data_IF_820010889782
#
_entry.id   IF_820010889782
#
_cell.length_a   1.000
_cell.length_b   1.000
_cell.length_c   1.000
_cell.angle_alpha   90.00
_cell.angle_beta   90.00
_cell.angle_gamma   90.00
#
_symmetry.space_group_name_H-M   'P 1'
#
loop_
_entity.id
_entity.type
_entity.pdbx_description
1 polymer ?
#
# COMPACT_ATOMS: atom_id res chain seq x y z
N UNK A 1 -15.93 11.32 -1.15
CA UNK A 1 -15.14 10.04 -0.45
C UNK A 1 -13.75 10.45 -0.54
N UNK A 2 -12.85 10.75 0.24
CA UNK A 2 -11.31 10.52 0.63
C UNK A 2 -10.55 9.01 -0.69
N UNK A 3 -10.14 9.76 -1.44
CA UNK A 3 -9.90 8.66 -2.42
C UNK A 3 -8.72 7.66 -1.84
N UNK A 4 -8.10 7.91 -0.74
CA UNK A 4 -7.61 6.41 -0.35
C UNK A 4 -8.38 5.25 0.71
N UNK A 5 -9.60 5.98 1.28
CA UNK A 5 -10.18 5.37 2.00
C UNK A 5 -10.85 4.29 1.14
N UNK A 6 -11.30 4.71 0.12
CA UNK A 6 -11.80 3.96 -1.13
C UNK A 6 -10.95 2.56 -1.40
N UNK A 7 -10.00 3.00 -1.88
CA UNK A 7 -9.02 1.73 -2.45
C UNK A 7 -8.60 0.71 -0.96
N UNK A 8 -8.69 1.71 0.12
CA UNK A 8 -7.91 0.76 1.30
C UNK A 8 -9.60 -0.24 1.80
N UNK A 9 -10.40 0.22 2.23
CA UNK A 9 -11.87 -0.61 1.80
C UNK A 9 -11.92 -1.83 0.70
N UNK A 10 -11.57 -1.67 -0.42
CA UNK A 10 -11.97 -2.53 -1.53
C UNK A 10 -10.83 -3.44 -1.24
N UNK A 11 -9.19 -3.19 -0.70
CA UNK A 11 -8.21 -3.69 -0.47
C UNK A 11 -8.81 -4.94 0.64
N UNK A 12 -9.06 -4.48 1.73
CA UNK A 12 -9.31 -5.07 2.79
C UNK A 12 -10.79 -5.93 2.44
N UNK A 13 -11.40 -5.73 1.85
CA UNK A 13 -12.82 -6.56 1.02
C UNK A 13 -12.13 -7.49 0.25
N UNK A 14 -11.45 -7.03 -0.59
CA UNK A 14 -11.02 -8.97 -1.57
C UNK A 14 -10.45 -9.06 -0.71
N UNK A 15 -9.44 -8.95 0.21
CA UNK A 15 -8.75 -9.89 0.94
C UNK A 15 -9.49 -10.82 2.03
N UNK A 16 -11.17 -10.05 2.24
CA UNK A 16 -11.60 -10.78 3.15
C UNK A 16 -12.65 -11.85 2.10
N UNK A 17 -12.87 -11.91 1.26
CA UNK A 17 -13.45 -12.59 0.06
C UNK A 17 -12.34 -14.01 0.14
N UNK A 18 -11.28 -13.33 -0.83
CA UNK A 18 -10.45 -14.05 -0.46
C UNK A 18 -10.09 -15.42 0.55
N UNK A 19 -9.94 -14.91 1.39
CA UNK A 19 -10.25 -15.86 2.66
C UNK A 19 -11.11 -16.36 3.21
N UNK A 20 -12.41 -15.97 2.83
CA UNK A 20 -13.67 -17.11 2.73
C UNK A 20 -13.09 -17.87 1.94
N UNK A 21 -13.06 -17.19 0.70
CA UNK A 21 -13.11 -18.34 -0.05
C UNK A 21 -11.82 -19.62 -0.03
N UNK A 22 -10.81 -19.33 0.37
CA UNK A 22 -9.83 -20.31 0.79
C UNK A 22 -10.75 -21.40 2.28
N UNK A 23 -10.71 -21.21 2.91
CA UNK A 23 -11.89 -21.21 3.83
C UNK A 23 -12.46 -22.77 3.55
N UNK A 24 -13.03 -22.03 3.18
CA UNK A 24 -14.03 -23.07 1.82
C UNK A 24 -13.62 -24.16 0.84
N UNK A 25 -12.43 -23.72 0.36
CA UNK A 25 -11.77 -24.58 -0.36
C UNK A 25 -10.94 -25.68 0.47
N UNK A 26 -10.85 -25.22 1.56
CA UNK A 26 -9.92 -25.95 2.58
C UNK A 26 -11.17 -27.09 3.18
N UNK A 27 -12.22 -26.37 3.69
CA UNK A 27 -13.62 -27.16 4.22
C UNK A 27 -14.08 -28.52 3.08
N UNK A 28 -13.91 -28.51 1.87
CA UNK A 28 -14.94 -29.01 1.16
C UNK A 28 -13.54 -30.05 0.94
N UNK A 29 -12.07 -30.24 1.20
CA UNK A 29 -11.50 -31.16 1.64
C UNK A 29 -10.58 -31.18 -0.22
N UNK A 30 -10.78 -30.10 -1.07
CA UNK A 30 -10.20 -29.76 -2.69
C UNK A 30 -9.04 -29.23 -2.12
N UNK A 31 -8.18 -29.19 -1.00
CA UNK A 31 -6.94 -28.97 -0.37
C UNK A 31 -6.13 -29.18 0.24
N UNK A 32 -4.85 -29.86 0.03
CA UNK A 32 -4.45 -30.39 1.70
C UNK A 32 -4.18 -29.48 2.41
N UNK A 33 -4.19 -29.16 3.56
CA UNK A 33 -4.02 -28.35 4.91
C UNK A 33 -2.30 -28.10 4.59
N UNK A 34 -0.97 -28.78 3.67
CA UNK A 34 -0.22 -28.77 3.19
C UNK A 34 0.35 -27.50 2.28
N UNK A 35 -0.91 -28.08 1.34
CA UNK A 35 -0.82 -26.67 0.22
C UNK A 35 -1.66 -25.56 0.69
N UNK A 36 -2.33 -25.44 0.97
CA UNK A 36 -2.78 -24.15 2.01
C UNK A 36 -1.88 -23.04 2.33
N UNK A 37 -0.57 -24.36 3.25
CA UNK A 37 0.44 -23.20 4.42
C UNK A 37 1.54 -22.72 3.40
N UNK A 38 1.82 -23.61 1.80
CA UNK A 38 2.64 -23.38 1.22
C UNK A 38 1.88 -22.42 0.23
N UNK A 39 0.96 -22.07 0.10
CA UNK A 39 -0.02 -20.96 -1.01
C UNK A 39 -0.10 -19.56 -0.02
N UNK A 40 0.05 -19.83 1.05
CA UNK A 40 0.40 -18.84 2.21
C UNK A 40 1.36 -18.54 2.01
N UNK A 41 2.44 -18.88 2.54
CA UNK A 41 3.73 -18.60 2.45
C UNK A 41 3.82 -18.08 1.03
N UNK A 42 3.79 -18.38 -0.25
CA UNK A 42 4.35 -18.36 -1.37
C UNK A 42 3.59 -16.70 -1.54
N UNK A 43 1.90 -16.51 -1.07
CA UNK A 43 1.60 -15.04 -1.29
C UNK A 43 2.34 -14.35 -0.57
N UNK A 44 2.84 -14.55 0.70
CA UNK A 44 3.33 -13.90 1.56
C UNK A 44 5.19 -13.63 1.11
N UNK A 45 5.65 -14.36 0.46
CA UNK A 45 7.25 -14.11 0.05
C UNK A 45 6.62 -13.26 -1.38
N UNK A 46 5.94 -13.54 -2.52
CA UNK A 46 5.71 -12.42 -3.37
C UNK A 46 4.95 -11.52 -3.10
N UNK A 47 3.82 -11.62 -2.76
CA UNK A 47 2.69 -10.35 -2.32
C UNK A 47 3.45 -9.39 -1.55
N UNK A 48 4.40 -9.54 -0.64
CA UNK A 48 5.03 -8.28 0.18
C UNK A 48 6.05 -7.86 -0.33
N UNK A 49 6.93 -8.13 -1.13
CA UNK A 49 7.21 -7.53 -2.06
C UNK A 49 7.20 -7.15 -2.78
N UNK A 50 6.07 -7.69 -3.65
CA UNK A 50 5.20 -6.94 -4.95
C UNK A 50 4.28 -5.16 -4.03
N UNK A 51 3.83 -5.67 -3.14
CA UNK A 51 3.42 -4.52 -2.31
C UNK A 51 4.16 -3.49 -2.17
N UNK A 52 5.76 -3.81 -1.08
CA UNK A 52 6.79 -2.63 -0.86
C UNK A 52 7.07 -2.38 -2.51
N UNK A 53 7.60 -2.52 -3.73
CA UNK A 53 8.05 -2.27 -4.80
C UNK A 53 7.40 -1.15 -5.13
N UNK A 54 5.58 -1.68 -5.67
CA UNK A 54 4.76 -0.30 -5.59
C UNK A 54 4.47 0.81 -4.95
N UNK A 55 4.93 0.57 -3.11
CA UNK A 55 4.81 1.65 -2.49
C UNK A 55 6.10 2.94 -2.70
N UNK A 56 7.35 2.03 -2.94
CA UNK A 56 8.69 2.86 -3.29
C UNK A 56 8.32 3.32 -4.44
N UNK A 57 7.91 2.68 -5.48
CA UNK A 57 7.66 3.49 -6.92
C UNK A 57 6.58 4.61 -6.98
N UNK A 58 5.41 4.40 -5.92
CA UNK A 58 4.19 5.34 -5.47
C UNK A 58 4.77 6.65 -4.82
N UNK A 59 6.14 6.57 -4.05
CA UNK A 59 6.55 7.43 -3.14
C UNK A 59 6.99 8.58 -3.41
N UNK A 60 7.79 8.53 -4.56
CA UNK A 60 8.28 9.88 -4.93
C UNK A 60 7.28 11.07 -5.65
N UNK A 61 6.23 10.39 -6.39
CA UNK A 61 5.28 10.68 -7.33
C UNK A 61 4.37 11.36 -5.92
N UNK A 62 3.83 10.30 -4.60
CA UNK A 62 3.23 11.49 -4.06
C UNK A 62 4.04 12.64 -3.13
N UNK A 63 5.20 12.13 -2.74
CA UNK A 63 6.26 13.55 -2.05
C UNK A 63 5.94 14.89 -2.93
N UNK A 64 5.83 14.91 -4.53
CA UNK A 64 5.52 15.88 -5.10
C UNK A 64 3.94 16.41 -5.04
N UNK A 65 2.84 15.68 -5.32
CA UNK A 65 1.80 15.91 -5.38
C UNK A 65 1.37 16.38 -3.44
N UNK A 66 2.45 15.93 -2.74
CA UNK A 66 1.92 16.45 -1.48
C UNK A 66 2.16 17.70 -0.99
N UNK A 67 3.55 18.43 -1.81
CA UNK A 67 3.84 20.18 -1.39
C UNK A 67 4.69 19.95 -0.94
N UNK A 68 5.30 18.56 -0.04
CA UNK A 68 6.31 18.87 0.93
C UNK A 68 7.80 19.22 0.26
N UNK A 69 8.03 18.90 -0.80
CA UNK A 69 9.31 19.12 -1.50
C UNK A 69 9.34 20.62 -1.94
N UNK A 70 8.19 21.58 -1.97
CA UNK A 70 8.64 22.78 -2.34
C UNK A 70 7.73 24.01 -1.78
N UNK A 71 6.71 23.51 -0.89
CA UNK A 71 6.22 25.17 -0.06
C UNK A 71 6.67 25.22 1.31
N UNK A 72 7.57 24.67 1.94
CA UNK A 72 8.39 24.95 2.96
C UNK A 72 9.90 25.64 2.44
N UNK A 73 10.24 25.18 1.63
CA UNK A 73 11.44 25.69 1.03
C UNK A 73 11.37 26.68 0.19
N UNK A 74 10.55 26.76 -0.11
CA UNK A 74 9.77 28.01 -0.70
C UNK A 74 9.75 29.19 0.35
N UNK A 75 8.58 29.20 1.25
CA UNK A 75 8.81 29.81 1.73
C UNK A 75 9.97 30.29 3.22
N UNK A 76 10.29 29.51 3.58
CA UNK A 76 11.75 29.34 3.91
C UNK A 76 12.63 30.79 3.26
N UNK A 77 13.05 30.34 1.77
CA UNK A 77 13.82 31.21 0.59
C UNK A 77 12.95 32.20 0.89
N UNK A 78 12.04 32.70 0.48
CA UNK A 78 11.15 34.18 0.69
C UNK A 78 11.06 34.59 1.86
N UNK A 79 11.35 34.00 3.01
CA UNK A 79 11.32 34.69 4.42
C UNK A 79 13.29 35.23 4.77
N UNK A 80 13.66 34.62 3.99
CA UNK A 80 15.46 35.11 4.36
C UNK A 80 15.74 36.09 3.36
N UNK A 81 15.09 36.76 2.64
CA UNK A 81 14.85 38.21 2.20
C UNK A 81 15.04 39.37 3.01
N UNK A 82 14.48 38.82 4.12
CA UNK A 82 14.08 40.19 4.77
C UNK A 82 15.17 40.65 6.11
N UNK A 83 16.36 40.34 5.89
CA UNK A 83 17.12 40.11 7.24
C UNK A 83 18.19 40.46 6.42
N UNK A 84 18.58 41.37 5.40
CA UNK A 84 19.29 42.07 4.66
C UNK A 84 19.25 43.56 3.99
N UNK A 85 18.36 44.14 4.56
CA UNK A 85 17.82 45.32 4.79
C UNK A 85 17.95 46.45 5.75
#
# INVERSE_FOLDING_TARGET
MIPWLRVFLVAIWVASIAGAALIFGLAMGFYSSTTFFWSGVAGLVIGLPAALANWVWLRPRRAGQAGWNGGLFRWLRDHSYWRRA
#
